data_IF_520625443192
#
_entry.id   IF_520625443192
#
_cell.length_a   1.000
_cell.length_b   1.000
_cell.length_c   1.000
_cell.angle_alpha   90.00
_cell.angle_beta   90.00
_cell.angle_gamma   90.00
#
_symmetry.space_group_name_H-M   'P 1'
#
loop_
_entity.id
_entity.type
_entity.pdbx_description
1 polymer ?
#
# COMPACT_ATOMS: atom_id res chain seq x y z
N UNK A 1 -31.41 -27.37 -9.52
CA UNK A 1 -32.48 -26.08 -9.55
C UNK A 1 -31.67 -25.19 -8.48
N UNK A 2 -31.15 -23.57 -8.59
CA UNK A 2 -31.06 -23.44 -10.28
C UNK A 2 -29.83 -22.26 -10.08
N UNK A 3 -28.96 -22.59 -10.18
CA UNK A 3 -27.52 -21.20 -9.83
C UNK A 3 -27.38 -20.64 -11.42
N UNK A 4 -27.85 -20.95 -12.47
CA UNK A 4 -28.08 -20.52 -13.65
C UNK A 4 -28.93 -19.15 -13.74
N UNK A 5 -30.27 -19.32 -13.03
CA UNK A 5 -31.34 -18.57 -12.94
C UNK A 5 -30.70 -16.84 -12.22
N UNK A 6 -29.41 -17.29 -11.21
CA UNK A 6 -28.73 -15.97 -10.35
C UNK A 6 -27.84 -15.35 -11.29
N UNK A 7 -27.10 -16.06 -12.07
CA UNK A 7 -26.04 -15.80 -12.66
C UNK A 7 -26.50 -14.46 -14.24
N UNK A 8 -27.79 -14.83 -14.83
CA UNK A 8 -28.82 -14.38 -15.69
C UNK A 8 -29.42 -13.34 -15.09
N UNK A 9 -29.90 -13.32 -14.44
CA UNK A 9 -30.49 -12.17 -13.32
C UNK A 9 -29.47 -11.07 -12.94
N UNK A 10 -28.34 -11.89 -12.97
CA UNK A 10 -27.02 -10.61 -12.82
C UNK A 10 -27.15 -10.26 -13.62
N UNK A 11 -26.54 -10.62 -14.90
CA UNK A 11 -25.65 -9.71 -16.32
C UNK A 11 -27.28 -9.16 -16.62
N UNK A 12 -28.66 -9.83 -16.43
CA UNK A 12 -29.50 -8.48 -17.04
C UNK A 12 -29.42 -7.60 -16.15
N UNK A 13 -29.50 -7.46 -14.40
CA UNK A 13 -29.74 -6.21 -14.22
C UNK A 13 -27.91 -5.42 -14.09
N UNK A 14 -26.78 -5.83 -14.57
CA UNK A 14 -25.76 -5.26 -15.24
C UNK A 14 -26.08 -4.22 -16.53
N UNK A 15 -26.79 -5.04 -17.91
CA UNK A 15 -27.20 -4.62 -18.59
C UNK A 15 -27.80 -3.46 -18.74
N UNK A 16 -29.16 -3.66 -17.90
CA UNK A 16 -29.93 -2.77 -17.32
C UNK A 16 -29.01 -1.34 -16.53
N UNK A 17 -28.33 -1.58 -15.80
CA UNK A 17 -27.44 -0.44 -15.26
C UNK A 17 -26.35 0.69 -16.52
N UNK A 18 -25.99 -0.22 -17.23
CA UNK A 18 -25.63 0.36 -18.35
C UNK A 18 -26.06 0.93 -19.39
N UNK A 19 -27.17 0.58 -19.99
CA UNK A 19 -27.84 1.34 -20.70
C UNK A 19 -28.97 2.57 -19.96
N UNK A 20 -28.49 2.82 -18.69
CA UNK A 20 -29.47 3.86 -18.19
C UNK A 20 -27.85 4.93 -17.73
N UNK A 21 -27.09 4.32 -17.76
CA UNK A 21 -25.41 5.23 -17.98
C UNK A 21 -25.54 6.03 -18.80
N UNK A 22 -25.11 4.77 -20.10
CA UNK A 22 -25.29 5.55 -21.88
C UNK A 22 -26.51 6.48 -21.87
N UNK A 23 -27.81 6.30 -21.61
CA UNK A 23 -28.76 7.62 -21.79
C UNK A 23 -28.26 8.36 -20.70
N UNK A 24 -27.78 8.98 -19.47
CA UNK A 24 -27.62 9.78 -18.85
C UNK A 24 -26.34 10.29 -19.46
N UNK A 25 -25.21 9.99 -19.91
CA UNK A 25 -24.21 10.57 -21.13
C UNK A 25 -24.69 11.44 -21.95
N UNK A 26 -26.02 10.91 -22.74
CA UNK A 26 -26.37 11.16 -24.14
C UNK A 26 -27.12 12.62 -23.78
N UNK A 27 -27.88 12.32 -22.55
CA UNK A 27 -28.41 13.50 -22.11
C UNK A 27 -27.79 14.84 -21.45
N UNK A 28 -26.42 14.59 -21.04
CA UNK A 28 -25.52 15.54 -20.50
C UNK A 28 -24.86 16.05 -22.00
N UNK A 29 -24.13 15.06 -22.86
CA UNK A 29 -23.94 16.14 -24.33
C UNK A 29 -24.68 16.89 -25.35
N UNK A 30 -26.12 16.51 -25.13
CA UNK A 30 -27.47 17.20 -25.76
C UNK A 30 -27.41 18.70 -24.76
N UNK A 31 -27.39 18.17 -23.47
CA UNK A 31 -27.49 19.76 -23.44
C UNK A 31 -26.33 20.71 -23.16
N UNK A 32 -24.95 20.32 -23.35
CA UNK A 32 -24.16 20.87 -23.46
C UNK A 32 -23.94 21.11 -25.05
N UNK A 33 -24.56 21.01 -26.39
CA UNK A 33 -24.67 21.08 -27.28
C UNK A 33 -25.80 22.26 -27.28
N UNK A 34 -26.71 22.27 -26.49
CA UNK A 34 -27.95 23.59 -26.66
C UNK A 34 -27.35 24.57 -26.05
N UNK A 35 -26.73 24.48 -24.94
CA UNK A 35 -25.79 25.56 -24.06
C UNK A 35 -24.81 26.22 -25.38
N UNK A 36 -24.08 25.49 -26.24
CA UNK A 36 -22.85 25.97 -27.35
C UNK A 36 -24.21 26.85 -28.02
N UNK A 37 -25.67 26.08 -28.95
CA UNK A 37 -25.92 26.71 -29.57
C UNK A 37 -26.91 27.87 -29.35
N UNK A 38 -26.65 28.18 -27.57
CA UNK A 38 -27.40 29.44 -27.07
C UNK A 38 -26.25 30.47 -27.35
N UNK A 39 -25.18 30.13 -27.52
CA UNK A 39 -24.52 31.27 -26.95
C UNK A 39 -23.88 31.83 -28.53
N UNK A 40 -24.27 31.85 -29.43
CA UNK A 40 -24.19 32.44 -30.47
C UNK A 40 -25.07 33.12 -31.51
N UNK A 41 -25.19 34.34 -31.40
CA UNK A 41 -25.87 35.38 -32.22
C UNK A 41 -25.01 35.83 -33.51
N UNK A 42 -25.12 35.27 -34.21
CA UNK A 42 -24.48 35.60 -35.86
C UNK A 42 -25.00 36.25 -35.90
N UNK A 43 -26.15 36.70 -36.13
CA UNK A 43 -26.94 38.09 -36.93
C UNK A 43 -26.57 40.15 -36.16
N UNK A 44 -26.57 39.91 -35.36
CA UNK A 44 -26.13 40.86 -34.95
C UNK A 44 -24.71 41.80 -35.41
N UNK A 45 -23.82 41.40 -35.90
CA UNK A 45 -22.70 41.52 -36.96
C UNK A 45 -22.71 41.92 -38.50
N UNK A 46 -24.00 41.53 -39.05
CA UNK A 46 -24.31 42.04 -40.02
C UNK A 46 -24.74 43.28 -40.17
N UNK A 47 -25.99 43.86 -39.35
CA UNK A 47 -26.48 44.76 -39.07
C UNK A 47 -25.55 46.32 -38.34
N UNK A 48 -24.59 46.02 -37.40
CA UNK A 48 -23.53 46.85 -37.46
C UNK A 48 -22.75 47.42 -38.76
N UNK A 49 -22.74 46.39 -39.30
CA UNK A 49 -22.24 47.17 -40.88
C UNK A 49 -22.74 47.30 -41.62
N UNK A 50 -24.16 47.67 -41.97
CA UNK A 50 -24.94 48.66 -42.56
C UNK A 50 -25.39 50.00 -42.00
N UNK A 51 -25.17 49.64 -40.39
CA UNK A 51 -25.39 51.24 -40.15
C UNK A 51 -24.21 52.01 -40.14
N UNK A 52 -23.17 51.46 -40.71
CA UNK A 52 -22.06 52.62 -40.54
C UNK A 52 -22.13 53.24 -41.71
N UNK A 53 -22.36 52.73 -42.78
CA UNK A 53 -22.76 53.65 -44.29
C UNK A 53 -23.81 54.36 -44.98
N UNK A 54 -24.47 54.61 -44.04
CA UNK A 54 -25.60 55.76 -43.76
C UNK A 54 -25.77 56.90 -43.64
N UNK A 55 -25.16 58.13 -43.43
CA UNK A 55 -25.28 59.45 -42.86
C UNK A 55 -27.33 59.51 -42.59
N UNK A 56 -27.15 59.72 -41.45
CA UNK A 56 -28.63 60.04 -41.14
C UNK A 56 -29.34 61.00 -41.15
N UNK A 57 -30.23 61.04 -41.88
CA UNK A 57 -31.97 62.01 -41.62
C UNK A 57 -32.31 61.77 -40.58
N UNK A 58 -32.78 62.67 -40.26
CA UNK A 58 -33.75 63.06 -38.83
C UNK A 58 -34.49 61.94 -38.08
N UNK A 59 -34.72 60.53 -39.00
CA UNK A 59 -35.43 59.49 -38.40
C UNK A 59 -34.66 58.48 -37.60
N UNK A 60 -33.56 58.71 -37.65
CA UNK A 60 -32.37 57.59 -36.39
C UNK A 60 -31.92 57.98 -35.34
N UNK A 61 -32.88 59.22 -34.61
CA UNK A 61 -32.72 59.28 -33.27
C UNK A 61 -33.68 58.49 -32.56
N UNK A 62 -35.47 58.40 -33.31
CA UNK A 62 -35.90 57.19 -32.73
C UNK A 62 -35.21 55.89 -33.00
N UNK A 63 -34.74 55.48 -33.61
CA UNK A 63 -33.92 54.07 -33.84
C UNK A 63 -32.74 53.86 -32.98
N UNK A 64 -32.53 55.09 -32.70
CA UNK A 64 -31.25 55.23 -32.03
C UNK A 64 -31.46 54.93 -31.15
N UNK A 65 -33.16 55.55 -30.20
CA UNK A 65 -33.51 55.31 -28.63
C UNK A 65 -34.14 53.67 -28.98
N UNK A 66 -34.80 52.83 -29.70
CA UNK A 66 -35.62 51.93 -29.96
C UNK A 66 -34.31 51.08 -29.48
N UNK A 67 -32.90 51.05 -30.36
CA UNK A 67 -32.00 50.34 -29.87
C UNK A 67 -31.55 49.99 -28.81
N UNK A 68 -31.16 51.72 -28.33
CA UNK A 68 -31.03 51.57 -26.83
C UNK A 68 -31.34 50.84 -25.67
N UNK A 69 -33.34 51.20 -26.16
CA UNK A 69 -34.22 50.30 -25.12
C UNK A 69 -34.23 48.87 -25.50
N UNK A 70 -34.00 48.02 -26.66
CA UNK A 70 -33.55 46.77 -26.96
C UNK A 70 -32.45 46.70 -26.22
N UNK A 71 -31.21 47.15 -26.06
CA UNK A 71 -29.90 47.12 -25.18
C UNK A 71 -30.02 46.99 -23.97
N UNK A 72 -31.26 47.57 -23.09
CA UNK A 72 -31.58 47.74 -22.27
C UNK A 72 -32.29 46.46 -21.40
N UNK A 73 -33.13 46.04 -22.43
CA UNK A 73 -34.31 44.52 -22.44
C UNK A 73 -33.06 43.47 -22.14
N UNK A 74 -32.61 43.54 -23.52
CA UNK A 74 -31.22 42.21 -23.65
C UNK A 74 -30.56 42.31 -22.48
N UNK A 75 -29.81 43.19 -21.98
CA UNK A 75 -29.08 42.97 -20.85
C UNK A 75 -29.77 42.72 -19.62
N UNK A 76 -31.42 43.22 -19.34
CA UNK A 76 -31.90 42.31 -18.43
C UNK A 76 -32.61 41.12 -18.73
N UNK A 77 -32.69 40.58 -19.51
CA UNK A 77 -32.59 38.90 -20.44
C UNK A 77 -31.26 38.42 -19.56
N UNK A 78 -30.21 39.24 -19.94
CA UNK A 78 -29.13 38.43 -20.08
C UNK A 78 -28.72 38.46 -18.83
N UNK A 79 -29.24 39.23 -17.59
CA UNK A 79 -28.91 39.33 -16.17
C UNK A 79 -29.83 37.88 -15.52
N UNK A 80 -31.06 38.10 -15.84
CA UNK A 80 -32.12 37.24 -15.66
C UNK A 80 -31.91 35.61 -16.03
N UNK A 81 -30.67 35.39 -17.15
CA UNK A 81 -30.21 33.93 -17.52
C UNK A 81 -29.19 33.57 -17.28
N UNK A 82 -28.46 34.92 -16.09
CA UNK A 82 -27.38 34.27 -15.36
C UNK A 82 -27.27 33.23 -14.69
N UNK A 83 -27.29 32.35 -14.36
CA UNK A 83 -27.45 31.55 -13.33
C UNK A 83 -26.89 32.09 -12.08
N UNK A 84 -27.35 31.76 -11.20
CA UNK A 84 -27.81 32.53 -9.86
C UNK A 84 -26.27 32.40 -9.07
N UNK A 85 -25.26 33.40 -8.89
CA UNK A 85 -23.86 32.99 -8.23
C UNK A 85 -24.24 31.90 -7.29
N UNK A 86 -24.83 31.98 -6.75
CA UNK A 86 -25.30 30.62 -5.69
C UNK A 86 -25.27 29.03 -6.26
N UNK A 87 -25.73 28.99 -7.68
CA UNK A 87 -25.56 27.72 -8.84
C UNK A 87 -23.85 27.50 -9.49
N UNK A 88 -23.29 28.90 -9.13
CA UNK A 88 -22.04 28.41 -9.60
C UNK A 88 -21.07 27.77 -8.58
N UNK A 89 -21.42 28.08 -6.85
CA UNK A 89 -21.28 27.81 -5.81
C UNK A 89 -21.51 26.16 -5.51
N UNK A 90 -23.05 25.77 -5.79
CA UNK A 90 -23.32 24.92 -5.68
C UNK A 90 -22.54 23.96 -6.79
N UNK A 91 -22.16 24.13 -8.10
CA UNK A 91 -21.58 23.43 -9.04
C UNK A 91 -20.31 23.16 -8.27
N UNK A 92 -19.41 24.38 -7.65
CA UNK A 92 -18.14 23.89 -6.94
C UNK A 92 -18.32 23.11 -6.19
N UNK A 93 -19.30 23.11 -5.29
CA UNK A 93 -19.36 21.93 -4.03
C UNK A 93 -19.48 21.03 -4.38
N UNK A 94 -20.91 20.45 -5.98
CA UNK A 94 -20.78 19.19 -6.06
C UNK A 94 -19.47 18.71 -6.68
N UNK A 95 -18.42 19.58 -7.72
CA UNK A 95 -17.20 19.30 -8.09
C UNK A 95 -16.25 18.87 -7.35
N UNK A 96 -16.29 19.62 -6.05
CA UNK A 96 -15.80 19.55 -4.96
C UNK A 96 -16.18 17.88 -4.15
N UNK A 97 -17.71 17.47 -3.84
CA UNK A 97 -18.14 16.17 -3.48
C UNK A 97 -17.57 15.17 -4.37
N UNK A 98 -17.92 15.29 -5.58
CA UNK A 98 -17.25 14.32 -6.44
C UNK A 98 -15.80 14.04 -7.00
N UNK A 99 -14.97 14.77 -6.26
CA UNK A 99 -13.56 14.97 -6.53
C UNK A 99 -13.14 14.06 -5.20
N UNK A 100 -13.54 14.43 -4.13
CA UNK A 100 -13.45 13.54 -2.81
C UNK A 100 -14.54 11.82 -2.56
N UNK A 101 -15.72 12.08 -3.55
CA UNK A 101 -15.90 10.89 -3.37
C UNK A 101 -15.36 9.79 -4.50
N UNK A 102 -14.88 10.38 -5.54
CA UNK A 102 -13.62 9.95 -6.26
C UNK A 102 -12.48 9.26 -5.36
N UNK A 103 -12.04 10.17 -4.84
CA UNK A 103 -10.53 10.04 -4.27
C UNK A 103 -11.06 9.24 -2.59
N UNK A 104 -12.14 8.60 -2.49
CA UNK A 104 -12.98 7.74 -1.35
C UNK A 104 -12.60 6.73 -2.14
N UNK A 105 -13.38 6.61 -3.51
CA UNK A 105 -14.24 4.81 -4.21
C UNK A 105 -12.54 4.29 -4.73
N UNK A 106 -11.68 5.33 -5.39
CA UNK A 106 -10.61 4.63 -6.25
C UNK A 106 -9.60 3.89 -5.49
N UNK A 107 -9.14 4.20 -4.11
CA UNK A 107 -8.24 3.01 -3.11
C UNK A 107 -9.00 2.02 -2.67
N UNK A 108 -10.20 2.33 -2.54
CA UNK A 108 -11.14 1.13 -1.96
C UNK A 108 -11.09 -0.28 -3.49
N UNK A 109 -11.43 1.02 -4.43
CA UNK A 109 -11.61 -0.09 -5.80
C UNK A 109 -10.52 -0.91 -6.04
N UNK A 110 -9.00 -0.14 -5.96
CA UNK A 110 -8.19 -0.54 -5.68
C UNK A 110 -7.38 -2.16 -4.96
N UNK A 111 -7.78 -1.98 -3.81
CA UNK A 111 -7.55 -2.63 -2.51
C UNK A 111 -8.46 -4.34 -3.22
N UNK A 112 -10.12 -3.55 -3.61
CA UNK A 112 -10.78 -4.46 -4.02
C UNK A 112 -10.50 -5.25 -4.83
N UNK A 113 -10.01 -4.58 -6.27
CA UNK A 113 -9.15 -5.16 -6.98
C UNK A 113 -7.90 -6.58 -6.89
N UNK A 114 -7.13 -6.07 -5.88
CA UNK A 114 -5.95 -6.76 -4.99
C UNK A 114 -6.53 -7.93 -4.66
N UNK A 115 -7.76 -7.82 -3.53
CA UNK A 115 -8.66 -8.61 -3.10
C UNK A 115 -9.22 -9.89 -4.29
N UNK A 116 -9.70 -9.01 -4.76
CA UNK A 116 -10.57 -9.84 -6.47
C UNK A 116 -9.57 -10.81 -7.01
N UNK A 117 -8.30 -10.32 -7.29
CA UNK A 117 -7.42 -10.81 -7.99
C UNK A 117 -6.93 -12.07 -7.43
N UNK A 118 -6.41 -11.98 -6.10
CA UNK A 118 -5.76 -12.92 -5.44
C UNK A 118 -6.92 -14.28 -5.54
N UNK A 119 -8.15 -14.17 -4.84
CA UNK A 119 -9.22 -14.81 -4.86
C UNK A 119 -9.53 -15.41 -6.37
N UNK A 120 -9.32 -14.66 -7.24
CA UNK A 120 -9.56 -15.43 -8.81
C UNK A 120 -8.24 -16.57 -9.14
N UNK A 121 -7.59 -16.01 -8.47
CA UNK A 121 -5.99 -17.25 -8.66
C UNK A 121 -5.99 -17.98 -7.52
N UNK A 122 -6.74 -18.21 -6.69
CA UNK A 122 -6.90 -19.36 -5.73
C UNK A 122 -8.21 -19.97 -6.16
N UNK A 123 -9.20 -19.57 -6.96
CA UNK A 123 -10.19 -19.91 -7.63
C UNK A 123 -9.78 -21.32 -8.69
N UNK A 124 -9.17 -20.55 -9.15
CA UNK A 124 -8.29 -21.05 -10.62
C UNK A 124 -7.11 -22.54 -10.20
N UNK A 125 -6.84 -22.18 -9.07
CA UNK A 125 -5.56 -22.92 -8.64
C UNK A 125 -6.39 -24.12 -7.70
N UNK A 126 -7.51 -23.90 -7.26
CA UNK A 126 -8.67 -25.11 -6.84
C UNK A 126 -9.33 -25.54 -7.63
N UNK A 127 -9.71 -24.71 -8.65
CA UNK A 127 -10.39 -25.92 -10.23
C UNK A 127 -9.05 -27.14 -10.85
N UNK A 128 -7.82 -26.99 -10.74
CA UNK A 128 -6.89 -27.00 -10.99
C UNK A 128 -6.44 -28.24 -10.28
N UNK A 129 -6.08 -28.13 -8.78
CA UNK A 129 -5.74 -29.32 -8.57
C UNK A 129 -6.92 -30.47 -8.06
N UNK A 130 -8.45 -29.50 -8.16
CA UNK A 130 -9.51 -31.03 -8.13
C UNK A 130 -9.29 -31.43 -9.34
N UNK A 131 -8.89 -31.18 -10.27
CA UNK A 131 -8.81 -31.66 -11.93
C UNK A 131 -7.42 -32.65 -11.25
N UNK A 132 -6.60 -32.67 -11.01
CA UNK A 132 -5.17 -33.72 -10.29
C UNK A 132 -5.73 -34.37 -9.21
N UNK A 133 -6.82 -35.55 -9.20
CA UNK A 133 -6.81 -37.11 -8.63
C UNK A 133 -6.09 -37.59 -7.95
N UNK A 134 -4.91 -37.55 -8.58
CA UNK A 134 -3.91 -38.07 -8.32
C UNK A 134 -3.22 -37.15 -7.44
N UNK A 135 -3.02 -35.77 -7.27
CA UNK A 135 -2.32 -35.45 -6.10
C UNK A 135 -2.94 -35.06 -4.55
N UNK A 136 -2.81 -35.97 -3.54
CA UNK A 136 -3.59 -35.92 -2.70
C UNK A 136 -2.57 -34.58 -1.57
N UNK A 137 -3.05 -33.95 -2.55
CA UNK A 137 -3.52 -32.26 -1.67
C UNK A 137 -4.93 -32.34 -1.13
N UNK A 138 -4.96 -32.90 0.29
CA UNK A 138 -6.24 -32.88 0.66
C UNK A 138 -6.87 -31.05 -0.16
N UNK A 139 -7.82 -31.57 -0.56
CA UNK A 139 -8.67 -30.61 -0.44
C UNK A 139 -8.69 -29.04 0.45
N UNK A 140 -9.08 -30.09 1.98
CA UNK A 140 -8.57 -29.03 3.37
C UNK A 140 -7.21 -28.24 3.17
N UNK A 141 -6.12 -28.32 2.44
CA UNK A 141 -4.97 -27.33 2.49
C UNK A 141 -5.36 -26.70 1.61
N UNK A 142 -5.68 -26.61 0.33
CA UNK A 142 -5.94 -25.64 -0.31
C UNK A 142 -7.05 -24.16 -0.12
N UNK A 143 -7.99 -25.10 0.53
CA UNK A 143 -9.20 -24.06 1.20
C UNK A 143 -8.87 -23.47 2.51
N UNK A 144 -7.53 -23.89 3.43
CA UNK A 144 -7.24 -23.46 4.10
C UNK A 144 -6.29 -21.96 4.03
N UNK A 145 -5.26 -22.37 3.14
CA UNK A 145 -4.74 -21.23 2.52
C UNK A 145 -4.97 -19.95 1.65
N UNK A 146 -6.65 -20.27 1.54
CA UNK A 146 -7.56 -19.53 0.59
C UNK A 146 -8.12 -18.82 1.62
N UNK A 147 -8.48 -19.61 3.08
CA UNK A 147 -8.99 -18.91 3.98
C UNK A 147 -8.20 -17.97 5.09
N UNK A 148 -7.26 -18.75 5.43
CA UNK A 148 -6.19 -17.81 5.68
C UNK A 148 -5.59 -16.61 5.05
N UNK A 149 -6.06 -16.47 3.82
CA UNK A 149 -5.51 -14.89 2.79
C UNK A 149 -6.36 -14.13 3.00
N UNK A 150 -7.98 -14.83 3.18
CA UNK A 150 -9.00 -14.15 3.09
C UNK A 150 -9.36 -13.34 4.72
N UNK A 151 -9.30 -14.23 5.37
CA UNK A 151 -9.26 -14.03 6.75
C UNK A 151 -7.82 -12.97 7.48
N UNK A 152 -6.74 -12.80 6.95
CA UNK A 152 -5.59 -12.25 7.16
C UNK A 152 -5.79 -10.60 6.38
N UNK A 153 -6.76 -10.74 5.34
CA UNK A 153 -6.93 -9.83 4.00
C UNK A 153 -7.90 -8.71 4.69
N UNK A 154 -9.12 -9.52 4.82
CA UNK A 154 -10.45 -8.98 5.51
C UNK A 154 -10.15 -8.45 7.15
N UNK A 155 -9.15 -8.89 7.89
CA UNK A 155 -9.07 -8.64 9.31
C UNK A 155 -8.30 -7.46 9.02
N UNK A 156 -7.18 -6.92 8.14
CA UNK A 156 -6.02 -5.92 8.05
C UNK A 156 -7.15 -4.66 7.08
N UNK A 157 -7.95 -5.16 5.83
CA UNK A 157 -8.87 -4.54 5.47
C UNK A 157 -10.04 -3.87 6.15
N UNK A 158 -10.12 -4.25 7.61
CA UNK A 158 -11.38 -3.78 7.84
C UNK A 158 -10.59 -2.85 9.17
N UNK A 159 -9.40 -3.38 9.73
CA UNK A 159 -8.92 -2.33 10.72
C UNK A 159 -8.47 -1.34 10.02
N UNK A 160 -7.80 -1.09 9.00
CA UNK A 160 -7.25 0.07 7.93
C UNK A 160 -8.41 1.19 7.76
N UNK A 161 -9.64 0.27 7.54
CA UNK A 161 -11.27 0.92 7.46
C UNK A 161 -11.35 1.82 8.32
N UNK A 162 -11.56 1.29 9.71
CA UNK A 162 -11.84 1.75 10.71
C UNK A 162 -10.80 2.98 11.69
N UNK A 163 -9.49 3.02 11.22
CA UNK A 163 -8.64 4.29 11.55
C UNK A 163 -9.01 4.93 10.41
N UNK A 164 -9.33 4.81 9.36
CA UNK A 164 -9.76 5.62 8.41
C UNK A 164 -8.32 5.94 7.26
N UNK A 165 -7.40 4.69 7.10
CA UNK A 165 -6.02 4.67 6.27
C UNK A 165 -6.71 4.72 4.86
N UNK A 166 -7.32 3.69 4.82
CA UNK A 166 -7.76 3.44 3.47
C UNK A 166 -8.49 4.59 2.77
N UNK A 167 -9.29 5.43 3.60
CA UNK A 167 -9.65 6.68 2.67
C UNK A 167 -8.25 8.16 2.51
N UNK A 168 -7.45 7.84 3.65
CA UNK A 168 -6.53 8.90 3.67
C UNK A 168 -5.22 8.49 3.34
N UNK A 169 -4.95 7.65 3.12
CA UNK A 169 -3.65 7.05 2.97
C UNK A 169 -3.47 5.70 2.21
N UNK A 170 -3.98 6.35 0.66
CA UNK A 170 -4.45 5.36 -0.20
C UNK A 170 -3.15 4.04 -0.49
N UNK A 171 -1.77 5.27 -0.85
CA UNK A 171 -0.48 4.58 -1.34
C UNK A 171 -0.09 3.33 -0.01
N UNK A 172 -0.24 4.38 1.22
CA UNK A 172 0.25 2.77 2.04
C UNK A 172 -0.29 1.64 2.31
N UNK A 173 -1.50 1.73 2.26
CA UNK A 173 -3.17 0.94 2.33
C UNK A 173 -2.64 0.10 1.66
N UNK A 174 -2.58 0.10 0.04
CA UNK A 174 -1.86 -0.92 -0.76
C UNK A 174 -0.58 -1.13 -0.58
N UNK A 175 0.30 -0.42 0.03
CA UNK A 175 1.65 -1.28 0.20
C UNK A 175 2.19 -2.15 1.63
N UNK A 176 0.87 -2.05 2.24
CA UNK A 176 1.02 -2.55 3.30
C UNK A 176 0.26 -4.13 3.16
N UNK A 177 -0.23 -4.20 1.70
CA UNK A 177 -0.95 -5.52 1.48
C UNK A 177 0.09 -6.38 0.94
N UNK A 178 1.40 -5.67 0.49
CA UNK A 178 2.45 -6.37 -0.67
C UNK A 178 2.83 -8.02 -0.08
N UNK A 179 2.98 -8.38 1.50
CA UNK A 179 2.87 -9.41 1.79
C UNK A 179 2.01 -10.59 1.43
N UNK A 180 0.86 -10.03 0.97
CA UNK A 180 -0.29 -10.75 0.59
C UNK A 180 -0.09 -11.27 -0.85
N UNK A 181 -0.03 -9.86 -1.25
CA UNK A 181 0.66 -10.34 -2.66
C UNK A 181 1.78 -11.46 -3.40
N UNK A 182 3.13 -11.16 -2.18
CA UNK A 182 4.09 -12.23 -2.44
C UNK A 182 3.76 -13.52 -1.65
N UNK A 183 2.73 -13.70 -0.90
CA UNK A 183 2.10 -14.86 -0.15
C UNK A 183 1.64 -15.31 -1.50
N UNK A 184 0.45 -14.84 -2.11
CA UNK A 184 -0.30 -15.42 -3.47
C UNK A 184 0.49 -16.08 -4.74
N UNK A 185 1.99 -15.10 -4.74
CA UNK A 185 3.06 -15.59 -5.70
C UNK A 185 3.36 -17.04 -5.05
N UNK A 186 3.75 -17.44 -4.05
CA UNK A 186 4.66 -18.27 -3.10
C UNK A 186 3.32 -19.74 -3.23
N UNK A 187 2.60 -19.30 -3.04
CA UNK A 187 1.41 -20.44 -2.89
C UNK A 187 1.52 -20.75 -4.41
N UNK A 188 1.27 -20.18 -5.72
CA UNK A 188 1.03 -20.25 -7.23
C UNK A 188 2.14 -20.82 -7.69
N UNK A 189 3.66 -20.57 -7.35
CA UNK A 189 4.95 -21.46 -7.58
C UNK A 189 5.10 -22.60 -6.60
N UNK A 190 4.28 -22.58 -5.23
CA UNK A 190 4.32 -23.95 -4.69
C UNK A 190 3.45 -25.08 -5.29
N UNK A 191 2.47 -24.91 -5.80
CA UNK A 191 1.08 -25.56 -6.41
C UNK A 191 1.86 -26.19 -7.70
N UNK A 192 2.39 -25.27 -8.50
CA UNK A 192 3.09 -25.14 -9.72
C UNK A 192 4.16 -26.68 -9.82
N UNK A 193 4.92 -26.65 -8.66
CA UNK A 193 5.64 -27.61 -8.45
C UNK A 193 5.63 -29.03 -7.51
N UNK A 194 4.21 -28.49 -7.07
CA UNK A 194 3.44 -29.93 -6.27
C UNK A 194 3.03 -30.42 -7.75
N UNK A 195 2.26 -29.47 -8.94
CA UNK A 195 1.54 -30.39 -9.90
C UNK A 195 2.50 -31.14 -11.10
N UNK A 196 3.52 -30.68 -10.99
CA UNK A 196 4.86 -31.40 -11.58
C UNK A 196 4.85 -33.14 -11.23
N UNK A 197 4.27 -33.85 -10.10
CA UNK A 197 4.70 -34.96 -9.23
C UNK A 197 5.41 -35.31 -9.23
N UNK A 198 6.26 -34.69 -7.95
CA UNK A 198 7.45 -34.81 -7.39
C UNK A 198 7.24 -35.98 -6.47
N UNK A 199 8.35 -36.23 -6.28
CA UNK A 199 8.87 -37.97 -5.22
C UNK A 199 7.88 -37.11 -4.15
N UNK A 200 7.23 -38.59 -3.62
CA UNK A 200 6.27 -38.33 -1.71
C UNK A 200 7.30 -37.21 -1.02
N UNK A 201 8.61 -37.39 -0.68
CA UNK A 201 9.60 -36.52 0.00
C UNK A 201 9.41 -35.19 -0.23
N UNK A 202 9.57 -35.30 -1.77
CA UNK A 202 9.51 -33.62 -2.43
C UNK A 202 8.18 -32.78 -1.83
N UNK A 203 7.39 -33.82 -2.06
CA UNK A 203 5.79 -33.18 -2.13
C UNK A 203 5.64 -32.76 -0.43
N UNK A 204 5.83 -34.02 0.53
CA UNK A 204 5.72 -33.28 1.82
C UNK A 204 6.44 -32.32 2.11
N UNK A 205 7.74 -31.64 1.50
CA UNK A 205 8.54 -30.44 2.12
C UNK A 205 7.95 -29.26 1.29
N UNK A 206 7.23 -29.11 0.31
CA UNK A 206 6.58 -28.60 -0.14
C UNK A 206 5.32 -27.97 0.37
N UNK A 207 4.55 -28.95 1.20
CA UNK A 207 3.44 -29.23 1.97
C UNK A 207 3.55 -28.34 3.13
N UNK A 208 4.44 -28.60 3.51
CA UNK A 208 5.44 -28.35 5.11
C UNK A 208 6.07 -27.13 4.95
N UNK A 209 6.14 -26.29 3.83
CA UNK A 209 6.98 -24.77 3.61
C UNK A 209 5.50 -24.19 3.09
N UNK A 210 4.74 -24.65 2.56
CA UNK A 210 3.11 -23.85 2.56
C UNK A 210 2.53 -23.68 3.84
N UNK A 211 2.38 -24.39 4.89
CA UNK A 211 1.86 -24.55 6.25
C UNK A 211 2.66 -23.50 6.74
N UNK A 212 3.83 -23.51 6.58
CA UNK A 212 4.92 -22.83 7.64
C UNK A 212 4.97 -21.31 7.05
N UNK A 213 4.60 -21.26 5.76
CA UNK A 213 3.94 -19.55 5.33
C UNK A 213 3.14 -19.18 5.53
N UNK A 214 1.75 -19.99 5.48
CA UNK A 214 0.27 -19.48 5.99
C UNK A 214 0.32 -19.11 7.29
N UNK A 215 0.71 -19.95 8.39
CA UNK A 215 0.95 -19.40 9.83
C UNK A 215 1.85 -18.37 10.17
N UNK A 216 3.01 -18.02 9.29
CA UNK A 216 3.72 -16.88 9.37
C UNK A 216 2.92 -15.45 8.96
N UNK A 217 2.25 -15.51 7.74
CA UNK A 217 1.26 -14.58 7.26
C UNK A 217 0.41 -14.09 7.96
N UNK A 218 -0.33 -15.22 8.55
CA UNK A 218 -1.27 -14.94 9.94
C UNK A 218 -1.10 -14.28 11.16
N UNK A 219 0.10 -14.74 11.54
CA UNK A 219 1.18 -14.62 12.40
C UNK A 219 1.25 -12.57 12.82
N UNK A 220 1.73 -12.46 11.40
CA UNK A 220 2.29 -10.95 10.52
C UNK A 220 1.51 -10.27 10.57
N UNK A 221 -0.08 -10.52 9.89
CA UNK A 221 -1.56 -9.84 10.12
C UNK A 221 -1.97 -9.58 11.39
N UNK A 222 -1.73 -10.04 12.22
CA UNK A 222 -2.14 -9.84 13.74
C UNK A 222 -0.81 -8.75 14.23
N UNK A 223 0.39 -9.17 14.22
CA UNK A 223 1.25 -8.21 14.39
C UNK A 223 1.12 -6.76 13.98
N UNK A 224 0.62 -6.62 12.07
CA UNK A 224 0.50 -5.40 11.80
C UNK A 224 -0.81 -4.65 12.46
N UNK A 225 -1.66 -5.85 12.46
CA UNK A 225 -3.03 -4.82 12.49
C UNK A 225 -3.32 -4.29 14.38
N UNK A 226 -2.07 -4.87 15.47
CA UNK A 226 -2.15 -4.47 16.36
C UNK A 226 -1.01 -3.16 16.54
N UNK A 227 -0.52 -2.71 15.90
CA UNK A 227 0.43 -1.76 15.47
C UNK A 227 0.08 -0.96 14.81
N UNK A 228 -0.95 -0.81 13.61
CA UNK A 228 -1.46 -0.14 12.63
C UNK A 228 -2.43 1.12 13.12
N UNK A 229 -1.79 2.33 13.30
CA UNK A 229 -2.32 3.78 13.36
C UNK A 229 -2.43 4.52 11.97
N UNK A 230 -3.58 5.66 12.12
CA UNK A 230 -3.37 6.97 11.01
C UNK A 230 -2.35 7.71 11.11
N UNK A 231 -0.94 7.48 10.35
CA UNK A 231 -0.07 8.50 10.57
C UNK A 231 0.15 10.04 10.59
N UNK A 232 0.24 10.55 11.48
CA UNK A 232 0.50 11.92 11.39
C UNK A 232 1.40 12.26 10.31
N UNK A 233 2.36 11.60 9.40
CA UNK A 233 3.74 12.13 8.63
C UNK A 233 2.95 12.15 7.46
N UNK A 234 3.03 12.92 6.14
CA UNK A 234 2.72 12.83 4.84
C UNK A 234 3.88 12.64 4.24
N UNK A 235 4.59 11.09 4.32
CA UNK A 235 5.86 10.47 3.71
C UNK A 235 5.15 9.99 2.78
N UNK A 236 5.17 9.89 1.80
CA UNK A 236 5.48 8.65 0.60
C UNK A 236 5.40 7.02 0.82
N UNK A 237 4.90 6.08 0.78
CA UNK A 237 5.86 5.04 0.65
C UNK A 237 6.97 4.78 0.49
N UNK A 238 7.96 4.53 0.88
CA UNK A 238 9.75 3.87 0.11
C UNK A 238 8.93 2.94 -1.12
N UNK A 239 9.85 2.88 -2.40
CA UNK A 239 9.96 1.71 -3.41
C UNK A 239 9.74 0.37 -2.84
N UNK A 240 9.14 -0.36 -3.32
CA UNK A 240 9.29 -1.79 -3.45
C UNK A 240 10.44 -2.83 -2.86
N UNK A 241 10.27 -3.30 -1.66
CA UNK A 241 11.61 -4.04 -1.08
C UNK A 241 11.32 -5.41 -2.16
N UNK A 242 11.92 -6.06 -1.95
CA UNK A 242 11.94 -7.91 -2.65
C UNK A 242 11.64 -8.72 -1.43
N UNK A 243 9.99 -9.15 -1.04
CA UNK A 243 9.93 -9.84 0.12
C UNK A 243 9.59 -11.73 -0.57
N UNK A 244 10.88 -12.30 -0.56
CA UNK A 244 11.93 -13.20 -0.84
C UNK A 244 11.82 -14.33 -0.19
N UNK A 245 11.81 -13.98 1.51
CA UNK A 245 11.65 -14.98 2.59
C UNK A 245 10.69 -16.60 2.52
N UNK A 246 9.88 -16.32 1.83
CA UNK A 246 8.66 -17.84 1.77
C UNK A 246 9.37 -18.56 0.78
N UNK A 247 10.05 -18.09 -0.81
CA UNK A 247 10.80 -18.38 -1.62
C UNK A 247 11.99 -19.44 -1.07
N UNK A 248 12.94 -18.20 0.04
CA UNK A 248 14.11 -19.29 0.69
C UNK A 248 14.03 -19.77 1.63
N UNK A 249 12.82 -19.93 2.15
CA UNK A 249 12.72 -21.01 3.23
C UNK A 249 12.31 -22.48 2.55
N UNK A 250 11.46 -22.26 1.66
CA UNK A 250 11.14 -23.43 0.90
C UNK A 250 12.15 -24.29 0.01
N UNK A 251 13.09 -23.12 0.02
CA UNK A 251 14.31 -23.99 -0.66
C UNK A 251 15.32 -24.85 0.00
N UNK A 252 15.53 -23.87 0.83
CA UNK A 252 15.94 -24.59 2.17
C UNK A 252 15.49 -26.02 2.86
N UNK A 253 14.38 -26.02 3.28
CA UNK A 253 13.61 -26.75 3.88
C UNK A 253 13.36 -28.15 2.05
N UNK A 254 13.51 -28.11 0.81
CA UNK A 254 13.82 -29.19 0.30
C UNK A 254 15.07 -29.43 0.20
N UNK A 255 16.32 -28.82 0.49
CA UNK A 255 17.77 -29.00 1.11
C UNK A 255 17.82 -30.21 2.16
N UNK A 256 16.61 -30.41 2.67
CA UNK A 256 16.95 -31.42 4.26
C UNK A 256 16.52 -32.94 3.25
N UNK A 257 17.25 -34.03 4.27
CA UNK A 257 16.62 -35.00 4.10
C UNK A 257 15.10 -35.87 4.27
N UNK A 258 15.06 -35.52 5.78
CA UNK A 258 13.25 -35.44 6.04
C UNK A 258 12.60 -34.62 6.82
N UNK A 259 11.72 -34.73 6.61
CA UNK A 259 10.82 -33.74 7.43
C UNK A 259 9.54 -34.65 8.03
N UNK A 260 9.63 -34.49 9.14
CA UNK A 260 8.82 -36.14 9.81
C UNK A 260 7.30 -35.96 9.95
N UNK A 261 7.02 -34.08 9.96
CA UNK A 261 5.44 -33.87 10.13
C UNK A 261 5.48 -32.30 8.90
N UNK A 262 4.17 -32.54 8.02
CA UNK A 262 4.27 -31.77 7.33
C UNK A 262 3.60 -30.72 7.95
N UNK A 263 2.82 -30.76 8.75
CA UNK A 263 2.26 -29.85 10.40
C UNK A 263 3.28 -29.63 11.10
N UNK A 264 4.24 -29.76 11.69
CA UNK A 264 5.18 -29.43 12.37
C UNK A 264 6.03 -28.29 12.10
N UNK A 265 5.06 -27.13 11.86
CA UNK A 265 6.00 -25.59 11.33
C UNK A 265 7.39 -25.27 13.17
N UNK A 266 6.92 -25.66 13.75
CA UNK A 266 7.84 -25.03 15.46
C UNK A 266 9.04 -26.19 14.12
N UNK A 267 9.17 -27.46 14.17
CA UNK A 267 10.25 -28.14 13.77
C UNK A 267 10.85 -27.70 12.27
N UNK A 268 10.15 -27.30 11.48
CA UNK A 268 10.90 -26.81 10.51
C UNK A 268 10.86 -25.25 10.59
N UNK A 269 10.58 -24.35 11.48
CA UNK A 269 11.24 -23.48 12.15
C UNK A 269 12.52 -23.27 12.59
N UNK A 270 12.63 -24.21 13.07
CA UNK A 270 13.93 -25.02 13.67
C UNK A 270 15.18 -25.35 12.74
N UNK A 271 15.14 -25.93 11.37
CA UNK A 271 15.73 -26.34 10.71
C UNK A 271 16.22 -25.29 9.79
N UNK A 272 15.44 -24.17 9.39
CA UNK A 272 14.98 -23.12 8.04
C UNK A 272 15.66 -22.27 8.74
N UNK A 273 17.40 -21.42 8.44
CA UNK A 273 17.61 -20.16 8.72
C UNK A 273 16.60 -18.93 8.49
N UNK A 274 16.19 -19.19 7.40
CA UNK A 274 15.55 -17.94 6.64
C UNK A 274 14.49 -18.18 7.44
N UNK A 275 13.51 -19.10 8.33
CA UNK A 275 12.17 -18.90 9.06
C UNK A 275 12.77 -18.61 10.22
N UNK A 276 13.60 -18.95 11.32
CA UNK A 276 14.19 -18.63 12.05
C UNK A 276 14.75 -16.59 12.13
N UNK A 277 14.68 -16.22 10.97
CA UNK A 277 15.61 -15.24 10.76
C UNK A 277 13.49 -14.19 10.52
N UNK A 278 12.67 -14.76 9.77
CA UNK A 278 11.46 -14.50 9.79
C UNK A 278 10.45 -14.29 11.47
N UNK A 279 11.01 -15.50 12.27
CA UNK A 279 10.62 -15.34 13.64
C UNK A 279 11.59 -14.27 14.69
N UNK A 280 12.69 -14.18 13.93
CA UNK A 280 13.50 -13.18 15.41
C UNK A 280 13.12 -11.70 14.30
N UNK A 281 12.17 -11.04 13.43
CA UNK A 281 11.61 -10.28 12.84
C UNK A 281 10.53 -9.60 13.56
N UNK A 282 10.20 -11.09 13.54
CA UNK A 282 8.43 -10.96 14.00
C UNK A 282 8.23 -10.15 15.55
N UNK A 283 9.50 -11.50 16.32
CA UNK A 283 9.75 -10.93 17.62
C UNK A 283 10.22 -9.75 17.75
N UNK A 284 11.07 -8.87 17.63
CA UNK A 284 11.46 -7.77 17.30
C UNK A 284 10.42 -6.88 17.40
N UNK A 285 9.71 -6.90 16.03
CA UNK A 285 7.97 -6.05 16.08
C UNK A 285 7.22 -5.98 16.78
N UNK A 286 6.47 -7.40 17.74
CA UNK A 286 6.25 -7.56 18.71
C UNK A 286 6.57 -6.56 20.11
N UNK A 287 7.87 -7.21 20.31
CA UNK A 287 8.76 -6.34 21.42
C UNK A 287 8.61 -4.80 21.30
N UNK A 288 8.40 -3.97 20.17
CA UNK A 288 7.82 -2.49 19.39
C UNK A 288 6.73 -1.97 20.24
N UNK A 289 5.69 -3.05 20.09
CA UNK A 289 4.20 -2.98 20.33
C UNK A 289 4.11 -2.73 21.56
N UNK A 290 4.55 -3.70 22.79
CA UNK A 290 4.68 -3.69 23.86
C UNK A 290 5.59 -3.06 24.38
N UNK A 291 6.88 -2.15 23.96
CA UNK A 291 7.26 -1.24 24.62
C UNK A 291 6.78 0.00 24.34
N UNK A 292 5.51 0.40 23.34
CA UNK A 292 4.87 1.31 23.21
C UNK A 292 3.86 1.13 23.79
N UNK A 293 2.88 0.29 23.99
CA UNK A 293 2.12 0.20 25.30
C UNK A 293 2.48 0.33 26.89
N UNK A 294 3.90 -0.37 27.18
CA UNK A 294 4.34 0.12 28.21
C UNK A 294 4.97 1.72 28.46
N UNK A 295 5.59 2.24 27.58
CA UNK A 295 5.58 3.79 27.33
C UNK A 295 4.15 4.57 27.42
N UNK A 296 3.11 4.38 27.32
CA UNK A 296 2.14 5.27 27.20
C UNK A 296 1.32 4.74 28.61
N UNK A 297 1.62 3.76 29.61
CA UNK A 297 1.63 3.77 30.80
C UNK A 297 2.44 3.93 31.63
N UNK A 298 3.79 4.28 31.63
CA UNK A 298 4.94 4.65 32.06
C UNK A 298 4.99 6.15 32.65
N UNK A 299 6.03 6.58 33.16
CA UNK A 299 6.02 8.04 33.23
C UNK A 299 6.66 9.21 31.82
N UNK A 300 6.97 8.56 30.95
CA UNK A 300 7.35 8.80 29.44
C UNK A 300 5.58 9.09 29.09
N UNK A 301 4.28 8.46 29.61
CA UNK A 301 3.31 8.60 29.07
C UNK A 301 2.68 9.53 27.31
N UNK A 302 3.66 8.65 26.70
CA UNK A 302 3.44 8.27 25.14
C UNK A 302 4.25 7.07 24.66
N UNK A 303 3.98 6.91 23.27
CA UNK A 303 4.46 6.07 22.52
C UNK A 303 6.49 6.25 22.50
N UNK A 304 6.76 4.89 22.53
CA UNK A 304 8.50 5.25 22.61
C UNK A 304 8.64 4.98 20.79
N UNK A 305 8.12 4.07 20.32
CA UNK A 305 8.48 4.44 18.56
C UNK A 305 7.07 5.05 17.73
N UNK A 306 7.23 6.02 17.18
CA UNK A 306 5.76 6.60 16.30
C UNK A 306 5.88 5.91 15.22
N UNK A 307 4.57 5.51 15.30
CA UNK A 307 4.16 4.74 13.97
C UNK A 307 3.51 5.45 12.85
N UNK A 308 5.12 5.79 12.11
CA UNK A 308 4.92 6.71 10.95
C UNK A 308 4.69 6.09 9.92
N UNK A 309 4.85 6.49 8.41
CA UNK A 309 4.79 5.71 7.28
C UNK A 309 5.74 4.65 6.87
N UNK A 310 7.04 5.45 7.33
CA UNK A 310 7.99 4.47 6.67
C UNK A 310 8.27 3.44 7.76
N UNK A 311 7.56 3.48 9.46
CA UNK A 311 7.58 2.70 10.41
C UNK A 311 6.26 1.45 10.20
N UNK A 312 5.38 1.34 9.66
CA UNK A 312 4.21 1.08 9.35
C UNK A 312 4.56 -0.07 7.91
N UNK A 313 5.63 0.54 6.41
CA UNK A 313 5.66 -0.49 5.97
C UNK A 313 7.21 -1.57 6.48
N UNK A 314 7.96 -0.75 7.46
CA UNK A 314 8.55 -1.98 7.55
C UNK A 314 8.21 -3.12 8.83
N UNK A 315 6.76 -2.51 9.44
CA UNK A 315 6.26 -3.78 10.06
C UNK A 315 5.80 -4.75 8.99
N UNK A 316 5.43 -4.40 8.50
CA UNK A 316 4.94 -5.39 6.88
C UNK A 316 6.11 -6.20 6.36
N UNK A 317 7.46 -5.99 6.12
CA UNK A 317 8.45 -6.11 5.22
C UNK A 317 9.63 -6.62 6.17
N UNK A 318 9.49 -6.48 7.29
CA UNK A 318 10.89 -6.86 7.84
C UNK A 318 10.86 -8.35 8.18
N UNK A 319 9.63 -9.16 8.33
CA UNK A 319 9.53 -10.39 8.35
C UNK A 319 9.62 -11.51 7.10
N UNK A 320 9.54 -10.52 5.56
CA UNK A 320 9.46 -11.46 4.53
C UNK A 320 10.58 -10.64 3.68
N UNK A 321 11.87 -10.50 4.54
CA UNK A 321 12.98 -9.91 3.74
C UNK A 321 13.70 -10.92 4.70
N UNK A 322 14.76 -11.56 3.02
CA UNK A 322 15.61 -12.77 3.62
C UNK A 322 16.44 -12.32 2.62
N UNK A 323 18.11 -11.53 3.33
CA UNK A 323 18.79 -11.16 2.29
C UNK A 323 19.82 -12.32 1.69
N UNK A 324 19.76 -12.10 0.49
CA UNK A 324 21.03 -12.73 -0.27
C UNK A 324 22.17 -12.27 -1.36
N UNK A 325 21.78 -11.27 -1.11
CA UNK A 325 23.01 -10.22 -1.35
C UNK A 325 23.50 -8.73 -0.89
N UNK A 326 24.05 -8.21 -0.79
CA UNK A 326 24.17 -6.92 -0.53
C UNK A 326 23.41 -5.75 0.06
N UNK A 327 22.17 -6.04 -1.11
CA UNK A 327 21.21 -4.99 -1.41
C UNK A 327 20.28 -5.83 -0.30
N UNK A 328 19.83 -6.59 -0.44
CA UNK A 328 19.10 -7.46 0.41
C UNK A 328 19.19 -7.31 1.61
N UNK A 329 20.29 -6.77 2.12
CA UNK A 329 21.15 -6.86 3.17
C UNK A 329 20.67 -5.44 4.22
N UNK A 330 21.29 -4.77 3.04
CA UNK A 330 21.18 -3.24 3.17
C UNK A 330 19.37 -2.44 3.66
N UNK A 331 18.47 -3.21 2.87
CA UNK A 331 17.23 -3.70 2.92
C UNK A 331 16.66 -3.74 4.58
N UNK A 332 17.47 -5.02 4.89
CA UNK A 332 17.00 -5.30 5.90
C UNK A 332 17.75 -4.43 7.67
N UNK A 333 18.77 -3.66 6.88
CA UNK A 333 19.41 -2.80 7.97
C UNK A 333 18.87 -1.45 8.12
N UNK A 334 18.21 -1.20 6.83
CA UNK A 334 16.94 -0.12 6.85
C UNK A 334 15.85 -0.04 7.55
N UNK A 335 15.11 -1.59 7.65
CA UNK A 335 13.80 -1.55 8.58
C UNK A 335 14.67 -1.52 9.64
N UNK A 336 15.43 -2.13 10.61
CA UNK A 336 16.12 -1.68 11.51
C UNK A 336 16.28 -0.16 12.12
N UNK A 337 17.28 0.04 11.40
CA UNK A 337 17.23 1.50 11.64
C UNK A 337 15.72 2.57 11.69
N UNK A 338 14.72 2.09 10.45
CA UNK A 338 13.80 2.69 10.68
C UNK A 338 13.30 2.57 12.31
N UNK A 339 12.88 1.50 12.98
CA UNK A 339 12.50 0.77 13.71
C UNK A 339 13.37 1.49 15.05
N UNK A 340 14.28 1.51 15.38
CA UNK A 340 14.97 1.70 16.41
C UNK A 340 15.68 3.13 16.18
N UNK A 341 16.05 3.80 14.99
CA UNK A 341 16.45 4.99 14.99
C UNK A 341 15.29 6.58 14.65
N UNK A 342 14.52 5.95 13.54
CA UNK A 342 13.77 7.39 12.95
C UNK A 342 12.48 7.13 13.49
N UNK A 343 11.70 5.38 14.44
CA UNK A 343 10.79 5.49 14.88
C UNK A 343 10.62 6.15 16.45
N UNK A 344 11.94 5.85 16.74
CA UNK A 344 12.08 6.08 17.99
C UNK A 344 12.32 7.88 18.23
N UNK A 345 12.43 8.67 17.34
CA UNK A 345 12.60 9.96 17.48
C UNK A 345 13.86 10.59 16.94
N UNK A 346 14.65 9.85 15.94
CA UNK A 346 15.80 10.24 15.92
C UNK A 346 16.98 11.27 16.37
N UNK A 347 16.18 12.65 16.80
CA UNK A 347 16.67 13.47 17.46
C UNK A 347 16.87 13.88 18.79
N UNK A 348 15.48 12.90 19.19
CA UNK A 348 15.30 13.21 20.53
C UNK A 348 14.56 11.52 20.97
N UNK A 349 16.07 10.29 20.69
CA UNK A 349 15.16 8.88 20.83
C UNK A 349 15.03 8.61 22.23
N UNK A 350 13.48 8.71 22.23
CA UNK A 350 12.75 8.25 23.68
C UNK A 350 12.71 7.41 24.63
N UNK A 351 13.53 6.45 24.22
CA UNK A 351 14.41 5.17 24.71
C UNK A 351 14.87 5.47 26.03
N UNK A 352 16.29 6.67 25.60
CA UNK A 352 16.95 7.38 26.13
C UNK A 352 16.55 7.87 27.71
N UNK A 353 17.13 7.69 29.07
CA UNK A 353 17.15 7.87 30.07
C UNK A 353 17.06 9.78 30.16
N UNK A 354 17.68 10.28 29.35
CA UNK A 354 18.08 11.74 28.98
C UNK A 354 16.61 12.64 28.39
N UNK A 355 15.40 11.42 27.84
CA UNK A 355 14.43 12.06 27.02
C UNK A 355 13.72 11.20 27.79
N UNK A 356 13.62 10.76 28.76
CA UNK A 356 12.69 9.93 30.28
C UNK A 356 12.54 7.96 29.83
N UNK A 357 13.01 7.60 29.02
CA UNK A 357 13.35 6.32 28.82
C UNK A 357 14.17 5.84 30.14
N UNK A 358 14.22 4.32 29.90
CA UNK A 358 14.65 3.15 30.43
C UNK A 358 16.43 3.10 30.26
N UNK A 359 16.62 3.61 28.85
CA UNK A 359 18.07 2.98 28.45
C UNK A 359 19.23 3.71 28.63
N UNK A 360 20.43 4.04 29.05
CA UNK A 360 21.63 4.31 29.18
C UNK A 360 21.97 4.69 27.85
N UNK A 361 22.70 5.68 27.62
CA UNK A 361 23.79 5.93 25.84
C UNK A 361 24.36 4.33 25.83
N UNK A 362 24.88 3.86 26.62
CA UNK A 362 25.87 2.23 26.56
C UNK A 362 25.20 1.20 26.19
N UNK A 363 23.31 1.11 26.80
CA UNK A 363 22.57 0.20 26.60
C UNK A 363 22.52 0.52 24.84
N UNK A 364 22.63 1.69 24.51
CA UNK A 364 22.14 1.51 22.84
C UNK A 364 23.20 1.40 22.02
N UNK A 365 24.55 1.12 22.10
CA UNK A 365 25.62 0.41 21.27
C UNK A 365 24.92 -0.24 19.72
N UNK A 366 24.35 -1.43 19.94
CA UNK A 366 23.39 -1.71 18.91
C UNK A 366 22.66 -0.86 17.80
N UNK A 367 22.21 0.63 18.20
CA UNK A 367 21.64 1.21 17.54
C UNK A 367 22.48 1.73 16.89
N UNK A 368 23.48 2.36 17.26
CA UNK A 368 24.43 3.16 16.55
C UNK A 368 25.42 2.21 15.42
N UNK A 369 25.44 1.37 16.21
CA UNK A 369 26.45 0.12 15.42
C UNK A 369 25.52 -0.07 14.16
N UNK A 370 23.67 -0.21 14.11
CA UNK A 370 22.78 -0.07 12.57
C UNK A 370 22.79 0.86 11.93
N UNK A 371 22.83 2.34 12.68
CA UNK A 371 23.28 3.75 11.82
C UNK A 371 24.01 3.31 11.00
N UNK A 372 25.45 3.22 12.30
CA UNK A 372 26.69 3.55 11.37
C UNK A 372 26.95 2.17 9.81
N UNK A 373 26.23 1.38 10.41
CA UNK A 373 26.22 0.13 9.27
C UNK A 373 25.45 0.74 7.46
N UNK A 374 24.17 0.93 8.23
CA UNK A 374 23.26 1.89 6.83
C UNK A 374 24.30 3.14 6.51
N UNK A 375 24.38 3.87 7.42
CA UNK A 375 24.47 5.20 6.84
C UNK A 375 26.40 5.58 6.43
N UNK A 376 27.26 3.96 6.57
CA UNK A 376 28.70 4.46 6.14
C UNK A 376 28.95 3.04 4.93
N UNK A 377 28.72 2.06 5.30
CA UNK A 377 28.51 0.78 4.48
C UNK A 377 27.28 0.21 3.25
N UNK A 378 26.19 0.65 3.65
CA UNK A 378 25.22 0.18 2.79
C UNK A 378 24.49 1.34 1.89
N UNK A 379 24.33 2.48 2.38
CA UNK A 379 23.09 3.42 1.55
C UNK A 379 24.19 4.73 1.46
N UNK A 380 25.10 5.15 1.82
CA UNK A 380 25.88 6.58 1.51
C UNK A 380 26.91 5.99 0.69
N UNK A 381 27.20 6.88 -0.34
CA UNK A 381 28.79 6.93 -0.93
C UNK A 381 29.83 6.78 0.41
N UNK A 382 30.78 5.82 0.82
CA UNK A 382 31.61 6.73 1.81
C UNK A 382 32.30 8.18 1.20
N UNK A 383 32.19 8.54 0.01
CA UNK A 383 32.23 9.81 -0.93
C UNK A 383 31.20 10.86 -0.26
N UNK A 384 30.31 10.75 -0.12
CA UNK A 384 29.31 11.89 0.24
C UNK A 384 29.78 12.36 1.85
N UNK A 385 29.96 13.63 1.19
CA UNK A 385 29.67 14.69 2.71
C UNK A 385 31.22 15.49 2.82
N UNK A 386 31.22 16.42 4.33
CA UNK A 386 32.82 16.82 4.16
C UNK A 386 33.90 16.01 3.42
N UNK A 387 34.85 16.29 3.55
CA UNK A 387 36.01 15.66 2.96
C UNK A 387 36.84 15.00 4.47
N UNK A 388 36.62 15.52 5.45
CA UNK A 388 37.14 15.32 6.74
C UNK A 388 36.25 14.17 7.46
N UNK A 389 34.72 13.81 7.08
CA UNK A 389 34.02 13.29 7.51
C UNK A 389 34.19 12.17 6.70
N UNK A 390 34.45 12.41 5.54
CA UNK A 390 34.92 11.08 4.71
C UNK A 390 35.97 10.24 5.34
N UNK A 391 36.94 10.81 5.08
CA UNK A 391 38.36 10.14 5.87
C UNK A 391 38.27 9.94 6.98
N UNK A 392 37.50 10.36 8.18
CA UNK A 392 37.27 9.87 9.90
C UNK A 392 36.37 8.68 9.37
N UNK A 393 35.42 8.54 8.57
CA UNK A 393 34.48 7.30 8.45
C UNK A 393 35.36 6.47 8.08
N UNK A 394 36.29 6.57 7.20
CA UNK A 394 37.50 5.35 6.52
C UNK A 394 38.26 4.98 7.60
N UNK A 395 38.46 5.79 8.33
CA UNK A 395 39.91 5.59 9.56
C UNK A 395 38.84 4.73 10.62
N UNK A 396 37.74 5.22 10.81
CA UNK A 396 36.89 4.23 11.70
C UNK A 396 36.22 2.80 11.11
N UNK A 397 35.81 2.86 9.88
CA UNK A 397 35.63 1.32 9.36
C UNK A 397 37.47 0.38 9.51
N UNK A 398 38.35 0.79 8.80
CA UNK A 398 39.73 0.36 9.47
C UNK A 398 39.89 -0.32 11.32
N UNK A 399 39.54 0.48 12.14
CA UNK A 399 39.60 0.66 13.30
C UNK A 399 38.59 -0.29 13.25
N UNK A 400 37.40 -0.28 13.71
CA UNK A 400 36.41 -1.42 13.91
C UNK A 400 37.01 -3.28 12.98
N UNK A 401 37.24 -3.13 11.77
CA UNK A 401 37.52 -4.53 11.17
C UNK A 401 38.91 -5.29 12.12
N UNK A 402 39.50 -4.11 11.97
CA UNK A 402 41.32 -4.50 13.42
C UNK A 402 40.14 -4.93 14.69
N UNK A 403 39.54 -4.78 15.07
CA UNK A 403 38.87 -5.10 16.35
C UNK A 403 38.12 -6.47 16.61
N UNK A 404 37.22 -6.75 15.47
CA UNK A 404 36.62 -7.92 15.50
C UNK A 404 37.66 -8.75 15.03
N UNK A 405 38.47 -8.64 13.96
CA UNK A 405 39.95 -9.48 13.81
C UNK A 405 40.66 -10.42 14.94
N UNK A 406 40.91 -9.30 15.86
CA UNK A 406 41.47 -9.95 17.29
C UNK A 406 40.35 -10.29 17.86
N UNK A 407 38.90 -10.77 18.18
CA UNK A 407 38.04 -11.50 18.72
C UNK A 407 37.75 -12.45 18.26
N UNK A 408 37.92 -13.00 16.96
CA UNK A 408 37.77 -13.81 15.95
C UNK A 408 39.47 -14.87 16.04
N UNK A 409 40.12 -14.20 16.27
CA UNK A 409 41.46 -14.81 16.94
C UNK A 409 41.52 -15.28 18.72
N UNK A 410 40.80 -15.11 19.18
CA UNK A 410 40.92 -15.33 20.66
C UNK A 410 39.74 -16.30 21.34
N UNK A 411 39.17 -17.14 20.38
CA UNK A 411 38.40 -18.45 21.19
C UNK A 411 39.59 -20.15 20.35
N UNK A 412 39.59 -20.40 21.72
CA UNK A 412 40.50 -21.79 21.17
C UNK A 412 39.33 -22.95 20.63
#
# INVERSE_FOLDING_TARGET
>A
MNNTDEIDNTIAKANKDQARIEQTLSLSRSMADLVKAMQTPHYLTGIAKIAKSIQPPAYLSVVSQMMTAMQREHQLFTELIRPPRFMDDIIKEMAQMQKLSARITTPYHSIQEIIRSQSAVFEKLSAQIAAFSAIKFSIPQFSQATLALNVASIGLANRMKDIGLLTQREMLSARLFEPHISYTNFVKHTVERLTANPTPHIAARLRGSLNLVEQQLLDNVDIVSNFIELPDDEDKPDDRRVLNAPFKQQDELLAYDAIEDETDTEAMTVISTTAQTVQRGRRVLALVTQCNEAGKTSKIGMEIFKPTTRLMIVFTDLPWISPTDQSGFAEMVDCLYFIFYEGAGKDNLRFLEKNGGPLTDADCDLIWCIKHLRNKWLRHDADHGEKKDIQKSWAELARISHKNKGASAAEP
#
